data_IF_496640247804
#
_entry.id   IF_496640247804
#
_cell.length_a   1.000
_cell.length_b   1.000
_cell.length_c   1.000
_cell.angle_alpha   90.00
_cell.angle_beta   90.00
_cell.angle_gamma   90.00
#
_symmetry.space_group_name_H-M   'P 1'
#
loop_
_entity.id
_entity.type
_entity.pdbx_description
1 polymer ?
#
# COMPACT_ATOMS: atom_id res chain seq x y z
N UNK A 1 17.86 6.01 16.81
CA UNK A 1 17.72 6.78 16.25
C UNK A 1 17.73 7.04 14.14
N UNK A 2 16.30 6.79 13.71
CA UNK A 2 16.49 6.42 12.44
C UNK A 2 15.26 7.66 11.86
N UNK A 3 15.55 7.54 10.76
CA UNK A 3 15.30 9.19 10.22
C UNK A 3 13.53 9.53 9.93
N UNK A 4 12.77 10.04 9.99
CA UNK A 4 11.56 10.06 9.37
C UNK A 4 11.23 11.24 9.29
N UNK A 5 10.68 12.05 8.26
CA UNK A 5 10.04 13.35 8.28
C UNK A 5 8.93 12.80 9.33
N UNK A 6 8.93 14.04 10.51
CA UNK A 6 7.62 14.18 11.56
C UNK A 6 6.29 14.51 10.69
N UNK A 7 6.25 13.88 9.67
CA UNK A 7 4.78 13.21 8.90
C UNK A 7 4.65 12.40 9.66
N UNK A 8 3.47 12.10 10.78
CA UNK A 8 2.82 10.55 10.23
C UNK A 8 2.42 9.89 9.22
N UNK A 9 2.60 8.70 10.01
CA UNK A 9 2.37 7.48 8.94
C UNK A 9 0.89 7.89 7.82
N UNK A 10 0.26 8.15 8.33
CA UNK A 10 -1.37 7.79 7.96
C UNK A 10 -1.47 9.17 6.31
N UNK A 11 -0.74 10.34 6.97
CA UNK A 11 -0.38 11.26 6.30
C UNK A 11 0.69 11.42 5.09
N UNK A 12 1.81 10.67 5.56
CA UNK A 12 2.52 9.87 4.25
C UNK A 12 1.51 8.60 3.39
N UNK A 13 0.69 8.09 3.43
CA UNK A 13 0.20 7.53 3.10
C UNK A 13 -1.03 8.02 2.01
N UNK A 14 -1.04 9.51 2.58
CA UNK A 14 -2.35 10.15 1.80
C UNK A 14 -3.77 10.03 2.68
N UNK A 15 -3.72 9.30 3.79
CA UNK A 15 -4.87 9.33 4.57
C UNK A 15 -4.99 11.15 4.81
N UNK A 16 -6.53 11.37 4.56
CA UNK A 16 -7.13 12.29 5.09
C UNK A 16 -8.70 11.86 6.26
N UNK A 17 -9.21 12.70 6.54
CA UNK A 17 -11.03 12.46 7.66
C UNK A 17 -11.90 12.01 6.72
N UNK A 18 -12.29 10.93 7.19
CA UNK A 18 -13.65 10.70 6.10
C UNK A 18 -12.66 9.54 5.55
N UNK A 19 -11.77 9.57 4.92
CA UNK A 19 -11.63 8.55 3.78
C UNK A 19 -11.75 6.69 4.59
N UNK A 20 -12.15 5.73 3.38
CA UNK A 20 -11.96 4.06 3.84
C UNK A 20 -10.50 3.57 3.89
N UNK A 21 -10.07 2.97 4.46
CA UNK A 21 -8.93 2.51 4.24
C UNK A 21 -8.60 1.48 4.73
N UNK A 22 -7.82 0.25 3.34
CA UNK A 22 -8.39 -0.76 3.44
C UNK A 22 -6.71 -1.58 4.20
N UNK A 23 -6.33 -2.56 4.90
CA UNK A 23 -4.80 -3.39 5.41
C UNK A 23 -5.23 -4.61 5.03
N UNK A 24 -4.76 -5.07 4.48
CA UNK A 24 -4.99 -6.89 3.29
C UNK A 24 -3.90 -7.08 3.72
N UNK A 25 -3.68 -8.44 4.48
CA UNK A 25 -2.76 -9.08 4.88
C UNK A 25 -1.38 -8.66 5.64
N UNK A 26 -2.16 -7.43 6.51
CA UNK A 26 -1.37 -6.60 7.38
C UNK A 26 -0.73 -7.16 8.42
N UNK A 27 0.24 -7.52 9.32
CA UNK A 27 0.99 -7.62 9.67
C UNK A 27 0.29 -7.45 11.19
N UNK A 28 0.05 -7.99 12.14
CA UNK A 28 -0.85 -7.51 13.47
C UNK A 28 -0.35 -6.25 14.44
N UNK A 29 0.77 -6.72 14.12
CA UNK A 29 1.96 -5.60 14.43
C UNK A 29 1.74 -4.40 13.81
N UNK A 30 1.07 -3.78 12.49
CA UNK A 30 1.11 -2.78 12.03
C UNK A 30 0.43 -1.57 13.05
N UNK A 31 1.25 -0.63 12.94
CA UNK A 31 0.71 0.45 13.61
C UNK A 31 0.44 1.68 12.37
N UNK A 32 -0.61 2.09 12.43
CA UNK A 32 -0.06 3.08 11.47
C UNK A 32 -0.60 4.66 12.21
N UNK A 33 -0.77 4.60 13.59
CA UNK A 33 -1.16 5.78 13.88
C UNK A 33 -2.30 5.63 14.13
N UNK A 34 -2.74 7.31 14.73
CA UNK A 34 -4.47 7.77 14.86
C UNK A 34 -4.44 8.44 13.11
N UNK A 35 -5.16 7.34 12.42
CA UNK A 35 -5.53 7.65 10.88
C UNK A 35 -6.67 8.20 11.68
N UNK A 36 -7.47 9.36 10.99
CA UNK A 36 -8.76 9.92 11.27
C UNK A 36 -9.68 9.70 10.18
N UNK A 37 -9.60 8.29 9.80
CA UNK A 37 -10.04 7.32 8.74
C UNK A 37 -10.80 6.26 9.25
N UNK A 38 -11.40 5.32 8.58
CA UNK A 38 -12.09 3.92 9.14
C UNK A 38 -11.04 2.90 8.48
N UNK A 39 -11.01 2.11 9.15
CA UNK A 39 -9.91 1.19 8.94
C UNK A 39 -10.28 0.05 8.71
N UNK A 40 -10.35 -1.24 7.56
CA UNK A 40 -10.48 -2.09 7.33
C UNK A 40 -9.70 -3.04 7.38
N UNK A 41 -9.63 -4.24 8.07
CA UNK A 41 -8.38 -5.09 8.00
C UNK A 41 -8.96 -6.24 6.89
N UNK A 42 -9.85 -6.37 6.11
CA UNK A 42 -10.95 -7.36 5.13
C UNK A 42 -12.04 -6.42 4.14
N UNK A 43 -11.74 -6.98 3.34
CA UNK A 43 -12.65 -6.32 2.31
C UNK A 43 -14.35 -5.84 2.72
N UNK A 44 -14.78 -5.17 2.94
CA UNK A 44 -16.05 -4.58 2.83
C UNK A 44 -16.68 -4.44 1.71
N UNK A 45 -17.98 -3.24 1.55
CA UNK A 45 -18.13 -2.66 0.72
C UNK A 45 -17.72 -1.24 0.15
N UNK A 46 -16.38 -1.43 -1.00
CA UNK A 46 -15.74 -0.98 -1.47
C UNK A 46 -16.67 0.48 -1.92
N UNK A 47 -15.74 1.74 -2.62
CA UNK A 47 -14.39 1.82 -3.18
C UNK A 47 -13.77 2.11 -1.50
N UNK A 48 -12.21 2.47 -1.98
CA UNK A 48 -10.82 2.31 -0.97
C UNK A 48 -10.95 3.53 -1.28
N UNK A 49 -10.12 4.67 -0.51
CA UNK A 49 -9.37 5.61 -0.88
C UNK A 49 -8.11 4.96 -0.69
N UNK A 50 -7.35 4.56 0.36
CA UNK A 50 -6.16 3.99 0.65
C UNK A 50 -6.52 2.97 0.51
N UNK A 51 -5.79 1.70 -0.07
CA UNK A 51 -5.36 0.33 0.68
C UNK A 51 -3.58 0.09 0.60
N UNK A 52 -3.56 -0.65 1.78
CA UNK A 52 -2.16 -0.89 1.99
C UNK A 52 -2.38 -2.27 1.47
N UNK A 53 -1.48 -3.59 0.76
CA UNK A 53 -1.33 -5.07 0.74
C UNK A 53 0.14 -5.19 1.18
N UNK A 54 -0.22 -6.34 1.65
CA UNK A 54 1.17 -6.82 2.45
C UNK A 54 1.34 -7.98 2.12
N UNK A 55 2.31 -7.73 0.99
CA UNK A 55 2.95 -9.22 -0.11
C UNK A 55 4.25 -9.10 0.42
N UNK A 56 4.55 -11.14 1.42
CA UNK A 56 5.61 -11.38 1.35
C UNK A 56 6.68 -11.47 0.12
N UNK A 57 6.10 -12.10 -0.69
CA UNK A 57 7.00 -13.13 -2.08
C UNK A 57 5.65 -12.43 -2.87
N UNK A 58 6.66 -12.59 -4.25
CA UNK A 58 5.64 -12.23 -5.82
C UNK A 58 4.50 -12.99 -5.89
N UNK A 59 3.94 -14.55 -5.17
CA UNK A 59 2.98 -14.52 -5.57
C UNK A 59 1.90 -14.40 -5.00
N UNK A 60 1.74 -13.54 -3.11
CA UNK A 60 1.11 -13.02 -2.93
C UNK A 60 0.77 -11.29 -3.54
N UNK A 61 1.82 -10.74 -4.10
CA UNK A 61 1.29 -9.74 -5.26
C UNK A 61 0.78 -9.93 -5.96
N UNK A 62 0.73 -11.28 -6.75
CA UNK A 62 0.03 -11.53 -8.77
C UNK A 62 -1.39 -11.95 -7.81
N UNK A 63 -1.54 -12.93 -6.38
CA UNK A 63 -2.80 -12.94 -6.18
C UNK A 63 -3.66 -12.07 -5.48
N UNK A 64 -3.12 -11.00 -5.08
CA UNK A 64 -3.77 -9.41 -3.97
C UNK A 64 -4.11 -8.42 -4.79
N UNK A 65 -3.07 -7.60 -5.58
CA UNK A 65 -2.71 -7.04 -6.35
C UNK A 65 -4.28 -6.64 -7.60
N UNK A 66 -4.12 -7.52 -8.12
CA UNK A 66 -5.94 -7.17 -9.29
C UNK A 66 -7.25 -7.24 -8.59
N UNK A 67 -7.29 -8.11 -7.46
CA UNK A 67 -8.36 -7.75 -6.32
C UNK A 67 -8.51 -6.55 -5.86
N UNK A 68 -7.22 -5.92 -5.00
CA UNK A 68 -7.04 -4.87 -4.55
C UNK A 68 -7.72 -3.46 -5.46
N UNK A 69 -7.03 -3.67 -6.84
CA UNK A 69 -7.25 -2.61 -7.41
C UNK A 69 -8.82 -2.70 -7.88
N UNK A 70 -9.27 -3.37 -8.40
CA UNK A 70 -10.74 -3.92 -8.34
C UNK A 70 -11.66 -2.39 -6.93
N UNK A 71 -11.18 -3.17 -5.97
CA UNK A 71 -11.93 -1.97 -4.64
C UNK A 71 -11.10 -0.74 -4.78
N UNK A 72 -10.47 -0.08 -5.43
CA UNK A 72 -9.77 0.95 -5.58
C UNK A 72 -10.67 1.92 -6.05
N UNK A 73 -10.83 3.30 -5.14
CA UNK A 73 -11.45 4.52 -5.62
C UNK A 73 -10.59 4.88 -6.36
N UNK A 74 -11.01 5.82 -7.44
CA UNK A 74 -10.39 6.35 -8.73
C UNK A 74 -9.80 7.58 -8.56
N UNK A 75 -9.93 7.92 -7.34
CA UNK A 75 -8.66 9.04 -6.52
C UNK A 75 -7.99 8.52 -5.69
N UNK A 76 -7.92 7.42 -5.28
CA UNK A 76 -7.52 6.54 -4.15
C UNK A 76 -5.69 6.28 -4.73
N UNK A 77 -5.73 5.89 -3.57
CA UNK A 77 -4.27 4.88 -3.78
C UNK A 77 -3.56 3.86 -3.24
N UNK A 78 -3.39 2.84 -4.07
CA UNK A 78 -3.03 1.46 -3.73
C UNK A 78 -1.41 1.22 -3.38
N UNK A 79 -1.01 1.37 -2.28
CA UNK A 79 0.17 0.76 -1.77
C UNK A 79 0.34 -0.79 -1.50
N UNK A 80 1.69 -0.75 -1.90
CA UNK A 80 2.21 -2.59 -2.04
C UNK A 80 3.42 -2.47 -1.43
N UNK A 81 3.06 -3.06 0.04
CA UNK A 81 4.09 -3.03 0.81
C UNK A 81 5.13 -4.36 0.36
N UNK A 82 6.12 -4.70 0.58
CA UNK A 82 7.09 -5.68 0.54
C UNK A 82 8.12 -5.23 1.31
N UNK A 83 8.95 -6.66 2.08
CA UNK A 83 9.67 -7.03 3.21
C UNK A 83 11.10 -6.14 2.48
N UNK A 84 11.96 -4.86 3.19
CA UNK A 84 12.74 -4.22 3.08
C UNK A 84 13.83 -5.55 2.88
N UNK A 85 14.90 -5.56 2.19
CA UNK A 85 16.08 -6.48 2.19
C UNK A 85 16.52 -6.49 3.77
N UNK A 86 16.75 -5.21 4.44
CA UNK A 86 17.34 -5.19 5.39
C UNK A 86 17.00 -5.78 7.09
N UNK A 87 15.19 -6.26 6.74
CA UNK A 87 14.47 -6.71 7.64
C UNK A 87 14.70 -7.96 8.58
N UNK A 88 15.50 -8.58 7.47
CA UNK A 88 15.65 -9.85 7.33
C UNK A 88 14.58 -11.39 7.33
N UNK A 89 13.47 -10.50 7.34
CA UNK A 89 12.37 -11.18 6.43
C UNK A 89 12.42 -11.87 5.27
N UNK A 90 12.53 -13.15 4.59
CA UNK A 90 12.45 -13.51 3.37
C UNK A 90 11.51 -13.11 2.04
N UNK A 91 12.24 -12.48 1.33
CA UNK A 91 10.97 -11.84 -0.14
C UNK A 91 12.01 -12.43 -1.09
N UNK A 92 11.68 -12.73 -1.90
CA UNK A 92 11.72 -12.13 -3.66
C UNK A 92 11.12 -11.25 -4.56
N UNK A 93 10.79 -10.79 -3.34
CA UNK A 93 10.58 -8.91 -4.13
C UNK A 93 11.14 -8.11 -3.80
N UNK A 94 10.96 -7.11 -4.82
CA UNK A 94 12.15 -6.19 -4.67
C UNK A 94 11.10 -4.66 -5.49
N UNK A 95 11.18 -3.32 -5.44
CA UNK A 95 10.60 -2.31 -6.23
C UNK A 95 10.02 -2.43 -7.54
N UNK A 96 11.25 -2.98 -8.54
CA UNK A 96 11.23 -2.88 -9.71
C UNK A 96 10.24 -4.17 -10.91
N UNK A 97 9.91 -5.03 -10.04
CA UNK A 97 9.11 -6.06 -10.15
C UNK A 97 7.47 -5.80 -10.07
N UNK A 98 7.53 -4.88 -8.49
CA UNK A 98 6.17 -4.53 -8.08
C UNK A 98 5.46 -3.56 -9.19
N UNK A 99 6.60 -2.39 -9.83
CA UNK A 99 6.02 -1.43 -10.56
C UNK A 99 5.92 -1.59 -11.87
N UNK A 100 6.57 -2.82 -12.26
CA UNK A 100 6.16 -3.43 -14.17
C UNK A 100 5.28 -4.09 -13.55
N UNK A 101 4.85 -5.06 -12.48
CA UNK A 101 3.64 -5.35 -12.76
C UNK A 101 2.52 -4.72 -12.81
N UNK A 102 2.30 -3.58 -11.60
CA UNK A 102 1.46 -2.53 -11.58
C UNK A 102 1.11 -1.43 -13.10
N UNK A 103 1.98 -1.53 -13.62
CA UNK A 103 2.44 -0.60 -14.81
C UNK A 103 1.18 -1.72 -15.79
N UNK A 104 1.71 -2.87 -15.80
CA UNK A 104 0.36 -4.16 -16.82
C UNK A 104 -0.55 -3.71 -16.32
N UNK A 105 -1.20 -3.80 -15.11
CA UNK A 105 -2.11 -3.58 -14.76
C UNK A 105 -2.80 -2.33 -14.97
N UNK A 106 -2.44 -1.66 -15.40
CA UNK A 106 -2.76 0.03 -16.00
C UNK A 106 -2.88 1.36 -14.74
N UNK A 107 -2.00 0.90 -14.02
CA UNK A 107 -1.91 1.63 -12.55
C UNK A 107 -0.37 2.22 -13.04
N UNK A 108 -0.36 3.46 -12.58
CA UNK A 108 1.33 4.50 -12.64
C UNK A 108 1.77 4.58 -11.05
N UNK A 109 2.93 4.55 -10.12
CA UNK A 109 3.45 4.41 -9.40
C UNK A 109 3.84 5.78 -9.06
N UNK A 110 3.63 6.58 -8.04
CA UNK A 110 4.30 8.23 -7.92
C UNK A 110 4.65 8.78 -6.49
N UNK A 111 4.97 7.00 -5.75
CA UNK A 111 5.64 7.36 -4.33
C UNK A 111 5.97 6.53 -3.71
N UNK A 112 7.02 6.22 -3.07
CA UNK A 112 7.61 5.10 -2.00
C UNK A 112 7.53 5.74 -0.78
N UNK A 113 7.66 5.09 -0.17
CA UNK A 113 7.50 5.45 1.43
C UNK A 113 8.43 4.00 2.30
N UNK A 114 8.69 4.19 3.69
CA UNK A 114 9.01 2.93 4.39
C UNK A 114 7.91 3.05 5.18
N UNK A 115 7.06 2.20 5.22
CA UNK A 115 5.97 2.23 6.08
C UNK A 115 6.38 1.84 8.02
N UNK A 116 6.90 1.01 8.43
CA UNK A 116 7.99 0.74 9.32
C UNK A 116 9.09 0.36 9.30
N UNK A 117 9.54 -0.47 10.01
CA UNK A 117 11.28 -1.00 10.02
C UNK A 117 10.97 -2.18 9.27
N UNK A 118 10.39 -2.89 8.87
CA UNK A 118 10.15 -4.25 7.93
C UNK A 118 9.74 -3.73 7.05
N UNK A 119 8.78 -2.60 6.56
CA UNK A 119 8.21 -2.88 5.24
C UNK A 119 8.19 -1.61 4.64
N UNK A 120 8.90 -1.49 3.25
CA UNK A 120 8.35 -0.49 2.14
C UNK A 120 7.44 -0.85 1.68
N UNK A 121 7.11 0.27 0.86
CA UNK A 121 5.29 0.56 0.44
C UNK A 121 5.64 1.23 -1.22
N UNK A 122 5.47 1.37 -2.14
CA UNK A 122 5.34 1.44 -3.56
C UNK A 122 3.95 1.90 -3.67
N UNK A 123 3.36 3.21 -3.81
CA UNK A 123 1.72 3.60 -4.16
C UNK A 123 1.59 3.80 -5.70
N UNK A 124 0.88 3.57 -6.09
CA UNK A 124 -0.28 2.84 -7.23
C UNK A 124 -1.43 3.87 -7.39
N UNK A 125 -1.36 4.55 -8.45
CA UNK A 125 -3.14 5.53 -8.92
C UNK A 125 -3.08 4.99 -10.58
N UNK A 126 -4.43 5.60 -10.67
CA UNK A 126 -5.32 5.49 -12.17
C UNK A 126 -4.77 6.92 -12.36
N UNK A 127 -3.72 6.29 -13.53
CA UNK A 127 -3.45 7.84 -14.49
C UNK A 127 -4.44 9.06 -14.70
N UNK A 128 -3.89 10.06 -14.36
CA UNK A 128 -4.82 11.31 -14.92
C UNK A 128 -5.79 11.25 -16.11
N UNK A 129 -5.46 10.65 -17.52
CA UNK A 129 -6.16 10.93 -18.26
C UNK A 129 -7.13 9.69 -18.05
N UNK A 130 -6.80 8.26 -17.19
CA UNK A 130 -8.12 7.71 -16.74
C UNK A 130 -9.15 8.34 -16.31
N UNK A 131 -9.00 8.76 -14.38
CA UNK A 131 -9.75 9.27 -13.91
C UNK A 131 -10.84 9.95 -14.08
#
# INVERSE_FOLDING_TARGET
>A
MAGYSGTPLPRKLGVKPGHLVLALDAPDGLDLGEPEAEVHRAPGEGPYDVILVFCPASTALHDTFPTAKALLARNGGLWICWPKRASKVPTDLSENPIREYGLDLGLVDNKVAAIDATWSGLRFVYRVADR
#
